data_IF_871223119171
#
_entry.id   IF_871223119171
#
_cell.length_a   1.000
_cell.length_b   1.000
_cell.length_c   1.000
_cell.angle_alpha   90.00
_cell.angle_beta   90.00
_cell.angle_gamma   90.00
#
_symmetry.space_group_name_H-M   'P 1'
#
loop_
_entity.id
_entity.type
_entity.pdbx_description
1 polymer ?
#
# COMPACT_ATOMS: atom_id res chain seq x y z
N UNK A 1 -19.91 76.16 50.50
CA UNK A 1 -19.52 76.05 49.38
C UNK A 1 -19.49 73.79 50.01
N UNK A 2 -20.46 73.44 49.62
CA UNK A 2 -20.20 71.93 50.77
C UNK A 2 -20.42 71.01 48.93
N UNK A 3 -19.49 70.29 49.27
CA UNK A 3 -19.21 68.85 48.69
C UNK A 3 -19.55 67.79 49.47
N UNK A 4 -19.81 66.46 49.25
CA UNK A 4 -19.75 65.48 49.18
C UNK A 4 -20.89 64.38 49.07
N UNK A 5 -21.65 63.83 48.30
CA UNK A 5 -22.08 62.34 47.87
C UNK A 5 -21.19 61.72 48.95
N UNK A 6 -21.67 60.36 49.07
CA UNK A 6 -21.16 58.90 48.07
C UNK A 6 -23.19 57.88 47.63
N UNK A 7 -23.23 57.74 47.04
CA UNK A 7 -24.03 56.62 46.79
C UNK A 7 -24.11 55.18 47.53
N UNK A 8 -25.28 54.79 47.66
CA UNK A 8 -25.74 54.01 48.83
C UNK A 8 -25.26 52.84 47.16
N UNK A 9 -24.47 51.58 47.94
CA UNK A 9 -24.07 49.97 47.81
C UNK A 9 -25.25 49.55 47.83
N UNK A 10 -25.39 48.47 47.18
CA UNK A 10 -26.54 47.57 46.90
C UNK A 10 -25.74 46.08 46.39
N UNK A 11 -25.74 45.40 47.47
CA UNK A 11 -25.00 43.68 46.62
C UNK A 11 -26.53 42.86 46.61
N UNK A 12 -26.61 42.35 45.58
CA UNK A 12 -27.96 40.86 44.97
C UNK A 12 -27.11 40.32 44.48
N UNK A 13 -26.78 39.02 44.95
CA UNK A 13 -26.25 37.68 44.10
C UNK A 13 -27.12 37.26 43.84
N UNK A 14 -26.33 36.73 42.51
CA UNK A 14 -26.97 35.21 41.66
C UNK A 14 -26.25 35.39 40.33
N UNK A 15 -25.73 33.88 39.81
CA UNK A 15 -25.84 32.69 40.26
C UNK A 15 -24.82 31.78 38.78
N UNK A 16 -24.45 30.42 38.88
CA UNK A 16 -24.44 30.27 38.27
C UNK A 16 -23.34 29.92 36.69
N UNK A 17 -21.93 29.16 37.19
CA UNK A 17 -21.70 27.66 36.04
C UNK A 17 -21.46 28.06 34.69
N UNK A 18 -20.63 27.97 33.94
CA UNK A 18 -20.06 27.15 33.07
C UNK A 18 -18.48 27.30 32.55
N UNK A 19 -17.41 26.60 33.09
CA UNK A 19 -17.16 25.57 32.54
C UNK A 19 -16.78 24.91 31.26
N UNK A 20 -15.52 25.05 30.68
CA UNK A 20 -15.06 24.21 29.64
C UNK A 20 -13.75 24.89 29.23
N UNK A 21 -12.58 24.51 29.28
CA UNK A 21 -11.12 25.16 28.40
C UNK A 21 -11.80 24.35 27.05
N UNK A 22 -11.72 25.08 25.82
CA UNK A 22 -11.70 24.26 24.53
C UNK A 22 -10.11 24.23 24.15
N UNK A 23 -9.70 23.09 24.48
CA UNK A 23 -8.70 22.31 24.02
C UNK A 23 -9.04 21.71 22.63
N UNK A 24 -8.60 22.51 21.81
CA UNK A 24 -8.86 21.94 20.29
C UNK A 24 -7.84 20.77 19.96
N UNK A 25 -8.33 19.50 19.90
CA UNK A 25 -7.85 18.86 19.84
C UNK A 25 -7.33 18.81 18.21
N UNK A 26 -6.12 19.21 17.92
CA UNK A 26 -5.50 19.16 16.27
C UNK A 26 -5.25 17.66 16.10
N UNK A 27 -6.13 16.85 15.85
CA UNK A 27 -6.14 15.87 14.95
C UNK A 27 -4.94 16.00 14.28
N UNK A 28 -3.75 15.94 13.89
CA UNK A 28 -3.06 15.63 13.03
C UNK A 28 -3.31 14.43 12.02
N UNK A 29 -3.73 15.27 10.77
CA UNK A 29 -3.69 14.25 9.71
C UNK A 29 -2.92 13.66 9.06
N UNK A 30 -2.08 12.36 9.67
CA UNK A 30 -1.29 11.77 9.35
C UNK A 30 -1.74 11.21 7.78
N UNK A 31 -0.82 12.08 7.14
CA UNK A 31 -0.58 11.49 5.16
C UNK A 31 -0.44 10.14 5.40
N UNK A 32 -1.42 9.35 5.14
CA UNK A 32 -1.06 8.16 4.74
C UNK A 32 -0.70 7.84 3.31
N UNK A 33 0.59 7.84 3.34
CA UNK A 33 1.34 7.20 2.39
C UNK A 33 0.75 5.84 1.38
N UNK A 34 -0.56 6.37 0.68
CA UNK A 34 -1.13 5.60 -0.27
C UNK A 34 -0.46 5.28 -1.97
N UNK A 35 0.29 4.17 -2.31
CA UNK A 35 1.06 3.87 -3.03
C UNK A 35 0.10 3.80 -4.45
N UNK A 36 0.54 4.37 -5.56
CA UNK A 36 -0.22 5.19 -6.59
C UNK A 36 -1.03 3.62 -7.38
N UNK A 37 -2.39 3.97 -8.19
CA UNK A 37 -2.59 3.53 -8.61
C UNK A 37 -2.25 3.74 -10.39
N UNK A 38 -1.76 2.48 -11.20
CA UNK A 38 -1.16 2.48 -12.10
C UNK A 38 -2.07 1.60 -13.42
N UNK A 39 -2.34 1.93 -14.45
CA UNK A 39 -2.81 1.09 -15.51
C UNK A 39 -2.05 0.89 -16.95
N UNK A 40 -2.46 -0.42 -17.20
CA UNK A 40 -2.05 -0.78 -18.22
C UNK A 40 -2.41 -2.19 -19.08
N UNK A 41 -2.69 -2.34 -20.66
CA UNK A 41 -4.18 -2.46 -21.38
C UNK A 41 -5.14 -2.87 -20.79
N UNK A 42 -5.81 -1.56 -19.94
CA UNK A 42 -7.08 -1.96 -19.38
C UNK A 42 -7.34 -2.69 -17.63
N UNK A 43 -5.70 -3.08 -17.39
CA UNK A 43 -5.43 -3.61 -16.03
C UNK A 43 -5.38 -2.78 -14.91
N UNK A 44 -5.65 -2.36 -14.36
CA UNK A 44 -5.48 -1.30 -12.67
C UNK A 44 -4.37 -2.51 -11.87
N UNK A 45 -3.25 -1.98 -11.49
CA UNK A 45 -2.26 -2.53 -10.33
C UNK A 45 -1.98 -1.67 -9.60
N UNK A 46 -1.10 -1.96 -8.47
CA UNK A 46 -0.65 -1.11 -7.10
C UNK A 46 0.58 -1.78 -6.77
N UNK A 47 1.99 -1.15 -6.57
CA UNK A 47 2.71 -1.96 -6.13
C UNK A 47 3.28 -1.23 -4.61
N UNK A 48 3.80 -1.92 -3.17
CA UNK A 48 3.96 -1.39 -2.16
C UNK A 48 4.93 -2.06 -1.25
N UNK A 49 4.73 -1.25 -0.04
CA UNK A 49 5.15 -2.07 1.01
C UNK A 49 6.36 -2.15 1.25
N UNK A 50 7.86 -1.57 0.78
CA UNK A 50 8.61 -1.24 1.89
C UNK A 50 8.45 -0.63 2.82
N UNK A 51 7.61 0.19 3.49
CA UNK A 51 7.65 0.64 4.34
C UNK A 51 6.61 0.08 5.15
N UNK A 52 6.92 -0.03 6.65
CA UNK A 52 5.53 -0.80 7.52
C UNK A 52 4.16 -0.14 7.29
N UNK A 53 3.79 1.10 7.16
CA UNK A 53 2.78 1.62 6.87
C UNK A 53 2.27 1.47 5.61
N UNK A 54 2.81 1.45 4.26
CA UNK A 54 2.78 0.99 3.00
C UNK A 54 2.36 -0.60 3.16
N UNK A 55 3.08 -1.79 4.17
CA UNK A 55 2.99 -2.99 4.24
C UNK A 55 1.28 -3.24 4.86
N UNK A 56 1.11 -2.41 5.45
CA UNK A 56 -0.22 -2.56 6.51
C UNK A 56 -1.65 -2.47 5.30
N UNK A 57 -0.96 -0.93 4.93
CA UNK A 57 -2.05 -0.70 3.57
C UNK A 57 -2.76 -2.08 2.63
N UNK A 58 -1.34 -2.71 2.20
CA UNK A 58 -1.56 -3.92 0.72
C UNK A 58 -1.75 -4.91 1.63
N UNK A 59 -1.92 -5.29 3.17
CA UNK A 59 -2.45 -6.45 3.56
C UNK A 59 -3.82 -6.31 3.95
N UNK A 60 -4.08 -4.97 3.84
CA UNK A 60 -5.94 -4.28 3.70
C UNK A 60 -6.62 -3.94 2.99
N UNK A 61 -5.90 -3.75 1.81
CA UNK A 61 -6.43 -3.78 0.19
C UNK A 61 -6.43 -4.72 -0.23
N UNK A 62 -5.50 -5.92 -0.38
CA UNK A 62 -5.10 -7.58 -0.90
C UNK A 62 -6.31 -8.26 -1.31
N UNK A 63 -7.38 -8.15 -0.19
CA UNK A 63 -9.15 -9.01 0.06
C UNK A 63 -9.60 -8.30 -0.80
N UNK A 64 -9.55 -7.17 -0.84
CA UNK A 64 -10.43 -5.93 -2.04
C UNK A 64 -10.02 -6.46 -3.81
N UNK A 65 -8.94 -6.98 -4.10
CA UNK A 65 -8.13 -6.92 -5.05
C UNK A 65 -8.80 -8.32 -5.67
N UNK A 66 -8.66 -8.75 -6.86
CA UNK A 66 -9.03 -9.99 -7.73
C UNK A 66 -7.56 -10.71 -7.62
N UNK A 67 -6.39 -10.51 -7.73
CA UNK A 67 -5.10 -10.77 -7.67
C UNK A 67 -4.07 -10.14 -7.31
N UNK A 68 -3.54 -10.86 -6.00
CA UNK A 68 -2.03 -10.09 -5.11
C UNK A 68 -1.07 -11.14 -5.66
N UNK A 69 0.16 -10.61 -5.83
CA UNK A 69 1.49 -11.07 -5.65
C UNK A 69 2.23 -10.80 -4.74
N UNK A 70 2.94 -11.79 -4.04
CA UNK A 70 4.21 -11.54 -3.16
C UNK A 70 5.13 -12.26 -3.40
N UNK A 71 6.37 -11.41 -3.18
CA UNK A 71 7.76 -11.46 -3.48
C UNK A 71 8.97 -11.50 -2.27
N UNK A 72 9.59 -12.43 -2.31
CA UNK A 72 10.78 -12.75 -1.69
C UNK A 72 11.78 -13.21 -1.89
N UNK A 73 12.88 -13.22 -1.02
CA UNK A 73 14.19 -14.13 -1.63
C UNK A 73 14.50 -14.89 -0.23
N UNK A 74 14.67 -16.37 -0.45
CA UNK A 74 15.17 -17.05 0.68
C UNK A 74 16.43 -16.40 1.71
N UNK A 75 16.38 -16.25 2.68
CA UNK A 75 17.61 -15.92 3.70
C UNK A 75 17.81 -17.41 4.33
N UNK A 76 19.20 -17.74 4.84
CA UNK A 76 19.38 -18.35 5.69
C UNK A 76 18.43 -19.16 7.08
N UNK A 77 17.78 -18.64 7.38
CA UNK A 77 16.62 -18.53 8.33
C UNK A 77 15.20 -18.14 7.86
N UNK A 78 14.91 -17.20 6.67
CA UNK A 78 13.78 -16.58 6.97
C UNK A 78 13.66 -16.22 5.41
N UNK A 79 12.45 -15.88 4.96
CA UNK A 79 12.51 -15.10 3.61
C UNK A 79 12.55 -13.33 4.08
N UNK A 80 13.35 -12.89 2.78
CA UNK A 80 13.49 -11.19 2.84
C UNK A 80 12.64 -10.96 1.87
N UNK A 81 11.92 -10.16 1.96
CA UNK A 81 11.27 -8.71 1.08
C UNK A 81 12.03 -8.51 -0.19
N UNK A 82 11.03 -8.63 -1.27
CA UNK A 82 11.75 -8.27 -2.82
C UNK A 82 11.11 -7.07 -3.12
N UNK A 83 11.70 -6.54 -4.00
CA UNK A 83 11.53 -5.29 -4.77
C UNK A 83 12.43 -5.00 -6.28
N UNK A 84 12.24 -4.68 -6.82
CA UNK A 84 12.35 -3.78 -8.12
C UNK A 84 12.10 -5.48 -9.27
N UNK A 85 10.75 -6.41 -9.27
CA UNK A 85 10.51 -7.18 -9.41
C UNK A 85 9.72 -7.01 -10.54
N UNK A 86 10.15 -7.33 -11.81
CA UNK A 86 9.57 -7.57 -13.02
C UNK A 86 8.57 -8.54 -13.13
N UNK A 87 7.04 -7.59 -13.70
CA UNK A 87 6.27 -8.79 -13.45
C UNK A 87 5.52 -8.96 -15.11
N UNK A 88 4.90 -9.66 -15.56
CA UNK A 88 4.31 -10.11 -16.61
C UNK A 88 2.97 -10.76 -16.41
N UNK A 89 2.46 -10.82 -16.66
CA UNK A 89 0.92 -11.52 -17.21
C UNK A 89 0.11 -12.16 -17.83
N UNK A 90 0.18 -13.15 -18.36
CA UNK A 90 -0.81 -13.22 -19.45
C UNK A 90 -1.67 -14.19 -18.85
N UNK A 91 -3.35 -13.89 -19.88
CA UNK A 91 -4.24 -14.99 -19.64
C UNK A 91 -4.39 -16.44 -20.59
N UNK A 92 -5.17 -16.85 -20.62
CA UNK A 92 -5.20 -18.34 -21.02
C UNK A 92 -4.74 -18.16 -22.65
N UNK A 93 -4.85 -16.72 -22.74
CA UNK A 93 -4.79 -16.54 -25.41
C UNK A 93 -3.05 -17.23 -24.66
N UNK A 94 -2.60 -16.27 -24.00
CA UNK A 94 -1.33 -16.21 -23.96
C UNK A 94 -1.22 -14.48 -24.43
N UNK A 95 -2.44 -13.75 -24.22
CA UNK A 95 -2.23 -12.60 -24.34
C UNK A 95 -1.33 -12.09 -22.99
N UNK A 96 -0.45 -10.59 -23.15
CA UNK A 96 0.18 -9.80 -21.76
C UNK A 96 -1.08 -8.75 -21.31
N UNK A 97 -1.77 -9.00 -20.68
CA UNK A 97 -2.34 -7.78 -19.86
C UNK A 97 -1.78 -7.32 -18.71
N UNK A 98 -0.76 -7.60 -18.10
CA UNK A 98 0.84 -7.14 -17.55
C UNK A 98 1.90 -6.93 -18.50
N UNK A 99 2.56 -6.59 -18.90
CA UNK A 99 3.81 -6.86 -19.40
C UNK A 99 5.10 -6.05 -19.09
N UNK A 100 6.10 -6.59 -18.38
CA UNK A 100 7.12 -5.88 -17.68
C UNK A 100 7.34 -5.23 -16.92
N UNK A 101 5.89 -4.74 -16.21
CA UNK A 101 5.91 -4.08 -14.92
C UNK A 101 6.75 -4.40 -13.86
N UNK A 102 7.07 -2.86 -13.23
CA UNK A 102 7.96 -2.82 -11.63
C UNK A 102 7.38 -3.09 -10.84
N UNK A 103 7.13 -4.11 -10.01
CA UNK A 103 6.56 -4.07 -8.32
C UNK A 103 8.10 -3.54 -7.59
N UNK A 104 7.97 -1.97 -6.88
CA UNK A 104 8.74 -1.07 -6.53
C UNK A 104 8.64 -1.80 -4.83
N UNK A 105 8.13 -2.87 -4.08
CA UNK A 105 7.76 -3.35 -2.98
C UNK A 105 7.35 -4.64 -3.36
N UNK A 106 7.86 -5.34 -2.32
CA UNK A 106 7.29 -6.99 -1.72
C UNK A 106 5.70 -7.04 -2.26
N UNK A 107 5.10 -5.94 -2.23
CA UNK A 107 3.45 -6.81 -2.55
C UNK A 107 3.38 -5.84 -3.78
N UNK A 108 2.43 -6.45 -4.58
CA UNK A 108 1.33 -6.03 -5.70
C UNK A 108 0.56 -6.72 -6.00
N UNK A 109 -0.98 -5.96 -6.18
CA UNK A 109 -2.03 -6.24 -6.68
C UNK A 109 -2.78 -5.89 -8.23
N UNK A 110 -3.66 -6.82 -8.40
CA UNK A 110 -3.99 -6.40 -10.01
C UNK A 110 -5.48 -6.30 -9.92
N UNK A 111 -6.25 -5.37 -10.64
CA UNK A 111 -8.02 -5.92 -11.28
C UNK A 111 -7.51 -6.96 -12.43
N UNK A 112 -7.53 -8.43 -12.38
CA UNK A 112 -7.71 -9.14 -13.30
C UNK A 112 -8.87 -9.63 -13.07
N UNK A 113 -9.85 -9.71 -14.72
CA UNK A 113 -11.35 -10.27 -14.23
C UNK A 113 -11.26 -11.67 -14.09
N UNK A 114 -12.62 -12.88 -13.89
CA UNK A 114 -12.15 -13.85 -13.73
C UNK A 114 -11.57 -14.96 -14.80
N UNK A 115 -10.45 -15.74 -14.43
CA UNK A 115 -10.22 -16.30 -15.66
C UNK A 115 -8.82 -17.09 -14.73
N UNK A 116 -7.70 -17.66 -15.87
CA UNK A 116 -6.49 -18.26 -15.75
C UNK A 116 -5.62 -17.83 -16.63
N UNK A 117 -4.12 -17.45 -15.98
CA UNK A 117 -3.17 -16.59 -15.96
C UNK A 117 -2.67 -17.55 -16.03
N UNK A 118 -1.16 -17.27 -16.53
CA UNK A 118 0.51 -17.44 -16.02
C UNK A 118 0.67 -15.85 -15.51
N UNK A 119 1.65 -16.39 -14.37
CA UNK A 119 2.46 -14.85 -13.81
C UNK A 119 3.69 -15.17 -13.94
N UNK A 120 4.47 -14.47 -14.68
CA UNK A 120 6.08 -14.36 -14.87
C UNK A 120 6.50 -13.49 -13.62
N UNK A 121 7.49 -13.91 -12.74
CA UNK A 121 8.11 -12.66 -11.88
C UNK A 121 9.61 -12.82 -12.32
N UNK A 122 10.23 -11.86 -12.59
CA UNK A 122 11.84 -11.88 -12.81
C UNK A 122 12.56 -10.83 -11.43
N UNK A 123 13.02 -12.04 -11.10
CA UNK A 123 14.33 -10.73 -9.94
C UNK A 123 15.62 -10.71 -10.80
N UNK A 124 16.39 -9.64 -11.18
CA UNK A 124 17.92 -9.66 -11.75
C UNK A 124 17.89 -10.80 -12.91
N UNK A 125 18.38 -11.69 -12.74
CA UNK A 125 18.80 -12.69 -13.94
C UNK A 125 17.64 -14.07 -13.49
N UNK A 126 17.05 -14.49 -12.49
CA UNK A 126 15.84 -15.26 -12.18
C UNK A 126 14.41 -14.80 -12.84
N UNK A 127 14.14 -16.34 -13.24
CA UNK A 127 12.53 -15.99 -13.67
C UNK A 127 12.01 -17.34 -12.91
N UNK A 128 10.91 -16.54 -12.59
CA UNK A 128 9.74 -17.81 -11.38
C UNK A 128 9.01 -17.70 -12.47
N UNK A 129 7.82 -18.40 -12.55
CA UNK A 129 6.19 -18.76 -13.12
C UNK A 129 5.62 -19.50 -12.51
N UNK A 130 4.17 -18.67 -12.05
CA UNK A 130 3.07 -19.51 -11.68
C UNK A 130 1.30 -19.44 -12.21
N UNK A 131 1.07 -20.46 -12.64
CA UNK A 131 -0.06 -19.83 -12.61
C UNK A 131 -1.29 -19.34 -11.40
N UNK A 132 -2.16 -18.45 -12.25
CA UNK A 132 -3.02 -17.79 -11.01
C UNK A 132 -4.78 -18.13 -11.51
N UNK A 133 -5.47 -18.83 -10.62
CA UNK A 133 -6.70 -18.62 -11.22
C UNK A 133 -7.60 -17.93 -10.21
N UNK A 134 -8.09 -16.95 -10.86
CA UNK A 134 -8.85 -15.57 -10.65
C UNK A 134 -10.49 -15.85 -10.62
N UNK A 135 -11.54 -16.52 -9.29
CA UNK A 135 -12.57 -16.85 -9.36
C UNK A 135 -13.40 -15.87 -9.35
N UNK A 136 -14.74 -15.18 -10.08
CA UNK A 136 -15.71 -14.34 -9.31
C UNK A 136 -16.06 -14.00 -8.33
N UNK A 137 -15.91 -13.43 -7.45
CA UNK A 137 -15.85 -11.92 -5.84
C UNK A 137 -14.94 -13.20 -5.10
N UNK A 138 -13.89 -13.80 -5.66
CA UNK A 138 -12.61 -14.14 -4.49
C UNK A 138 -11.38 -14.04 -4.99
N UNK A 139 -10.18 -13.32 -4.28
CA UNK A 139 -9.01 -13.16 -4.29
C UNK A 139 -8.19 -14.39 -4.07
N UNK A 140 -7.31 -14.35 -5.62
CA UNK A 140 -6.57 -15.09 -5.81
C UNK A 140 -5.15 -14.81 -5.60
N UNK A 141 -4.34 -15.51 -4.96
CA UNK A 141 -2.77 -14.74 -4.49
C UNK A 141 -1.19 -15.60 -5.22
N UNK A 142 -0.32 -15.53 -6.01
CA UNK A 142 0.25 -16.20 -6.18
C UNK A 142 1.88 -15.82 -5.15
N UNK A 143 2.79 -15.97 -4.56
CA UNK A 143 4.12 -15.99 -4.47
C UNK A 143 5.12 -16.42 -4.78
N UNK A 144 6.05 -15.53 -4.96
CA UNK A 144 7.38 -15.93 -5.52
C UNK A 144 8.16 -15.61 -4.55
N UNK A 145 9.41 -16.78 -4.37
CA UNK A 145 10.48 -17.19 -3.36
C UNK A 145 11.54 -17.44 -4.14
N UNK A 146 12.23 -16.55 -4.23
CA UNK A 146 13.68 -16.59 -4.78
C UNK A 146 15.05 -17.39 -4.21
N UNK A 147 15.76 -18.48 -4.82
CA UNK A 147 16.95 -18.95 -3.95
C UNK A 147 17.62 -18.02 -2.82
N UNK A 148 18.18 -18.23 -2.14
CA UNK A 148 19.20 -17.30 -1.77
C UNK A 148 20.55 -16.54 -2.46
N UNK A 149 20.85 -15.51 -2.73
CA UNK A 149 21.68 -14.94 -3.54
C UNK A 149 21.03 -14.46 -4.40
N UNK A 150 19.92 -14.48 -5.02
CA UNK A 150 19.25 -13.89 -5.84
C UNK A 150 19.61 -12.15 -5.78
N UNK A 151 20.54 -11.76 -6.56
CA UNK A 151 20.30 -10.30 -6.65
C UNK A 151 19.69 -9.66 -7.46
N UNK A 152 19.41 -8.74 -6.23
CA UNK A 152 18.59 -7.30 -6.21
C UNK A 152 19.08 -6.39 -7.10
N UNK A 153 20.57 -6.33 -7.03
CA UNK A 153 21.03 -4.91 -7.37
C UNK A 153 22.00 -5.33 -8.81
N UNK A 154 21.71 -6.48 -9.48
CA UNK A 154 22.00 -6.99 -11.08
C UNK A 154 20.62 -6.71 -12.08
N UNK A 155 19.30 -6.52 -11.16
CA UNK A 155 18.13 -6.15 -12.23
C UNK A 155 18.24 -4.70 -12.97
N UNK A 156 18.84 -3.70 -12.55
CA UNK A 156 19.19 -2.24 -12.85
C UNK A 156 20.15 -2.12 -14.01
N UNK A 157 21.45 -3.30 -14.50
CA UNK A 157 22.02 -2.56 -15.16
C UNK A 157 22.24 -2.92 -16.45
N UNK A 158 21.02 -3.38 -17.16
CA UNK A 158 21.48 -3.58 -18.56
C UNK A 158 20.65 -2.57 -19.23
N UNK A 159 20.97 -1.49 -19.17
CA UNK A 159 20.49 -0.09 -19.77
C UNK A 159 21.39 1.04 -19.87
N UNK A 160 22.82 0.40 -20.28
CA UNK A 160 24.16 0.92 -20.77
C UNK A 160 25.06 0.29 -21.55
N UNK A 161 24.65 0.46 -22.87
CA UNK A 161 26.10 -0.44 -24.32
C UNK A 161 25.11 0.17 -25.39
#
# INVERSE_FOLDING_TARGET
MTSRFPSRTRPLAAAMLFGAVLLGALSSAHATVNPPIYMTHGVEYMSGGIGSDEAQLMETVSPRWPATFEFAVKDHKSADFAANVHVTVRDGSGTALLDNVVSGGPFMVARLDPGNYEVEARLGSQVLKQPLHVLPGAAAKATFVWPAGTDMASAGTRAVQ
#
